data_IF_616227357028
#
_entry.id   IF_616227357028
#
_cell.length_a   1.000
_cell.length_b   1.000
_cell.length_c   1.000
_cell.angle_alpha   90.00
_cell.angle_beta   90.00
_cell.angle_gamma   90.00
#
_symmetry.space_group_name_H-M   'P 1'
#
loop_
_entity.id
_entity.type
_entity.pdbx_description
1 polymer ?
#
# COMPACT_ATOMS: atom_id res chain seq x y z
N UNK A 1 -14.26 29.56 -25.22
CA UNK A 1 -13.22 28.05 -25.47
C UNK A 1 -14.69 27.81 -27.04
N UNK A 2 -13.96 27.67 -27.60
CA UNK A 2 -14.82 27.40 -29.17
C UNK A 2 -15.28 26.13 -29.20
N UNK A 3 -16.31 26.32 -30.44
CA UNK A 3 -16.87 24.40 -30.35
C UNK A 3 -15.62 24.16 -31.04
N UNK A 4 -15.12 24.41 -31.96
CA UNK A 4 -14.28 23.76 -32.40
C UNK A 4 -12.88 23.03 -31.16
N UNK A 5 -12.89 23.76 -30.83
CA UNK A 5 -12.06 23.53 -29.27
C UNK A 5 -12.30 22.04 -28.35
N UNK A 6 -13.88 21.95 -28.41
CA UNK A 6 -14.64 20.47 -27.97
C UNK A 6 -14.27 19.43 -28.63
N UNK A 7 -14.40 19.26 -30.10
CA UNK A 7 -14.50 18.26 -30.84
C UNK A 7 -12.79 17.90 -30.70
N UNK A 8 -12.33 18.76 -30.99
CA UNK A 8 -10.41 18.25 -31.07
C UNK A 8 -10.19 17.48 -29.63
N UNK A 9 -10.93 18.26 -28.62
CA UNK A 9 -10.42 17.32 -27.64
C UNK A 9 -11.14 16.04 -27.21
N UNK A 10 -12.00 15.93 -27.52
CA UNK A 10 -12.98 14.62 -27.34
C UNK A 10 -12.53 13.68 -28.30
N UNK A 11 -12.13 13.70 -29.53
CA UNK A 11 -11.12 13.06 -30.60
C UNK A 11 -10.16 12.78 -30.04
N UNK A 12 -9.59 13.79 -29.52
CA UNK A 12 -8.41 13.14 -28.27
C UNK A 12 -7.92 12.43 -26.99
N UNK A 13 -9.10 12.42 -26.90
CA UNK A 13 -9.67 11.58 -25.60
C UNK A 13 -10.08 10.34 -26.46
N UNK A 14 -10.91 10.06 -26.96
CA UNK A 14 -11.35 8.69 -27.92
C UNK A 14 -9.65 8.12 -28.14
N UNK A 15 -8.96 8.82 -28.61
CA UNK A 15 -7.28 7.90 -29.48
C UNK A 15 -6.60 7.59 -28.15
N UNK A 16 -6.84 8.50 -27.08
CA UNK A 16 -6.21 8.32 -26.22
C UNK A 16 -6.71 6.89 -25.15
N UNK A 17 -7.65 7.13 -25.49
CA UNK A 17 -8.56 5.88 -24.88
C UNK A 17 -8.20 4.29 -25.24
N UNK A 18 -8.25 4.51 -27.02
CA UNK A 18 -7.74 3.55 -27.50
C UNK A 18 -6.61 2.81 -27.76
N UNK A 19 -5.56 3.90 -27.43
CA UNK A 19 -4.20 3.28 -27.36
C UNK A 19 -3.61 2.62 -26.30
N UNK A 20 -4.67 3.30 -24.83
CA UNK A 20 -4.26 2.81 -23.52
C UNK A 20 -5.08 1.34 -23.19
N UNK A 21 -6.07 1.07 -23.60
CA UNK A 21 -6.48 -0.23 -23.92
C UNK A 21 -5.92 -1.13 -24.66
N UNK A 22 -5.13 -1.02 -26.33
CA UNK A 22 -4.26 -1.55 -26.73
C UNK A 22 -3.27 -2.47 -26.15
N UNK A 23 -2.32 -1.23 -24.94
CA UNK A 23 -1.06 -1.84 -24.49
C UNK A 23 -1.48 -2.16 -23.44
N UNK A 24 -2.62 -2.38 -22.08
CA UNK A 24 -2.81 -3.14 -21.25
C UNK A 24 -4.03 -4.05 -20.95
N UNK A 25 -4.53 -4.14 -22.22
CA UNK A 25 -5.37 -5.62 -22.25
C UNK A 25 -4.85 -6.52 -23.25
N UNK A 26 -3.65 -6.63 -23.51
CA UNK A 26 -3.04 -7.68 -23.93
C UNK A 26 -2.37 -8.57 -23.19
N UNK A 27 -2.90 -10.34 -23.26
CA UNK A 27 -2.23 -11.02 -22.48
C UNK A 27 -1.20 -11.44 -22.54
N UNK A 28 -0.01 -11.78 -21.62
CA UNK A 28 1.32 -11.64 -21.63
C UNK A 28 1.58 -12.72 -21.79
N UNK A 29 2.01 -12.82 -23.67
CA UNK A 29 3.12 -13.70 -23.67
C UNK A 29 4.40 -13.92 -23.37
N UNK A 30 4.42 -14.50 -21.76
CA UNK A 30 5.64 -14.66 -21.38
C UNK A 30 5.71 -15.94 -21.25
N UNK A 31 7.05 -16.12 -22.07
CA UNK A 31 7.53 -17.58 -22.35
C UNK A 31 8.32 -18.01 -21.27
N UNK A 32 8.60 -17.50 -20.02
CA UNK A 32 9.08 -18.06 -18.63
C UNK A 32 8.00 -18.48 -17.28
N UNK A 33 7.45 -19.07 -17.44
CA UNK A 33 6.57 -19.73 -16.63
C UNK A 33 6.59 -19.07 -15.25
N UNK A 34 7.57 -19.15 -14.42
CA UNK A 34 8.08 -18.62 -12.99
C UNK A 34 7.54 -16.84 -13.01
N UNK A 35 7.95 -16.18 -14.10
CA UNK A 35 7.61 -14.89 -14.40
C UNK A 35 6.41 -14.80 -14.85
N UNK A 36 5.74 -15.26 -15.51
CA UNK A 36 4.20 -15.52 -16.08
C UNK A 36 3.09 -15.94 -14.67
N UNK A 37 4.08 -16.50 -13.73
CA UNK A 37 2.90 -16.94 -12.70
C UNK A 37 2.94 -15.53 -11.43
N UNK A 38 4.24 -14.81 -11.21
CA UNK A 38 4.59 -13.66 -10.56
C UNK A 38 3.93 -12.29 -11.34
N UNK A 39 3.86 -12.22 -12.83
CA UNK A 39 2.92 -11.39 -13.00
C UNK A 39 1.53 -11.80 -12.57
N UNK A 40 1.10 -12.52 -12.76
CA UNK A 40 -0.40 -12.89 -13.01
C UNK A 40 -1.03 -12.75 -11.37
N UNK A 41 -0.01 -13.06 -10.17
CA UNK A 41 0.07 -12.87 -9.09
C UNK A 41 0.21 -11.63 -8.42
N UNK A 42 0.78 -10.64 -9.25
CA UNK A 42 0.97 -8.85 -8.98
C UNK A 42 -0.32 -8.41 -9.59
N UNK A 43 -0.70 -8.87 -10.98
CA UNK A 43 -2.15 -8.33 -11.29
C UNK A 43 -3.07 -9.17 -10.56
N UNK A 44 -3.25 -9.65 -10.02
CA UNK A 44 -4.49 -10.29 -9.15
C UNK A 44 -4.25 -9.57 -7.86
N UNK A 45 -2.98 -9.10 -6.95
CA UNK A 45 -3.11 -8.39 -5.92
C UNK A 45 -2.98 -6.54 -6.56
N UNK A 46 -3.57 -6.35 -7.41
CA UNK A 46 -3.82 -4.61 -7.60
C UNK A 46 -4.99 -4.74 -7.86
N UNK A 47 -6.07 -3.95 -6.68
CA UNK A 47 -7.57 -4.30 -7.12
C UNK A 47 -7.83 -3.35 -7.79
N UNK A 48 -9.45 -3.75 -8.46
CA UNK A 48 -9.71 -3.40 -9.99
C UNK A 48 -9.61 -1.40 -9.55
N UNK A 49 -10.28 -0.95 -8.75
CA UNK A 49 -9.95 0.22 -8.40
C UNK A 49 -8.87 0.98 -8.37
N UNK A 50 -7.51 0.59 -7.94
CA UNK A 50 -6.44 0.91 -8.12
C UNK A 50 -5.96 0.81 -9.57
N UNK A 51 -6.12 -0.49 -10.29
CA UNK A 51 -5.85 -0.55 -11.62
C UNK A 51 -6.74 0.61 -12.41
N UNK A 52 -7.68 0.74 -12.32
CA UNK A 52 -8.47 1.97 -12.69
C UNK A 52 -7.74 3.93 -12.50
N UNK A 53 -7.49 3.66 -11.09
CA UNK A 53 -6.85 4.48 -10.74
C UNK A 53 -5.62 5.19 -11.41
N UNK A 54 -4.94 4.03 -11.86
CA UNK A 54 -3.63 4.16 -12.67
C UNK A 54 -3.95 4.21 -14.34
N UNK A 55 -5.00 4.12 -15.01
CA UNK A 55 -5.49 4.03 -15.87
C UNK A 55 -5.84 5.57 -16.43
N UNK A 56 -6.61 6.03 -14.87
CA UNK A 56 -6.86 7.62 -15.42
C UNK A 56 -5.88 8.38 -15.56
N UNK A 57 -4.43 8.18 -14.46
CA UNK A 57 -3.59 8.61 -14.66
C UNK A 57 -2.39 8.92 -15.83
N UNK A 58 -2.52 7.61 -16.99
CA UNK A 58 -1.85 7.36 -17.79
C UNK A 58 -2.60 8.40 -19.04
N UNK A 59 -3.95 7.96 -18.99
CA UNK A 59 -4.83 9.37 -19.60
C UNK A 59 -3.94 10.54 -19.66
N UNK A 60 -4.56 10.78 -18.66
CA UNK A 60 -4.05 12.70 -18.15
C UNK A 60 -2.49 13.04 -18.19
N UNK A 61 -1.44 12.07 -18.25
CA UNK A 61 -0.18 12.09 -18.81
C UNK A 61 0.06 12.36 -20.18
N UNK A 62 -0.69 11.61 -20.95
CA UNK A 62 -0.49 11.31 -22.29
C UNK A 62 -0.84 12.73 -22.57
N UNK A 63 -2.21 12.94 -22.47
CA UNK A 63 -3.18 14.08 -22.84
C UNK A 63 -2.28 15.60 -22.35
N UNK A 64 -1.72 15.72 -21.50
CA UNK A 64 -0.75 17.13 -20.87
C UNK A 64 0.44 17.10 -21.96
N UNK A 65 1.07 15.89 -22.47
CA UNK A 65 2.18 15.99 -23.50
C UNK A 65 1.96 16.47 -24.99
N UNK A 66 0.46 15.47 -25.21
CA UNK A 66 0.15 15.64 -26.54
C UNK A 66 -0.56 17.14 -26.93
N UNK A 67 -1.00 17.98 -25.65
CA UNK A 67 -1.45 19.05 -25.85
C UNK A 67 -0.04 20.24 -25.88
N UNK A 68 0.95 20.12 -25.71
CA UNK A 68 2.24 20.96 -25.23
C UNK A 68 2.64 20.66 -26.83
N UNK A 69 2.76 19.36 -27.61
CA UNK A 69 3.88 19.06 -28.17
C UNK A 69 2.91 17.66 -28.83
N UNK A 70 1.71 17.92 -30.34
CA UNK A 70 0.50 17.21 -31.12
C UNK A 70 1.94 15.92 -32.02
N UNK A 71 2.64 16.21 -32.01
CA UNK A 71 3.83 15.40 -32.63
C UNK A 71 4.62 14.22 -31.40
N UNK A 72 4.46 14.55 -29.97
CA UNK A 72 4.67 13.61 -28.57
C UNK A 72 4.30 12.33 -28.89
N UNK A 73 5.10 11.55 -29.61
CA UNK A 73 5.06 9.85 -29.13
C UNK A 73 4.91 9.40 -28.06
N UNK A 74 3.89 8.81 -27.13
CA UNK A 74 3.56 7.98 -26.15
C UNK A 74 4.48 6.68 -26.05
N UNK A 75 4.84 6.41 -26.67
CA UNK A 75 5.31 4.94 -26.73
C UNK A 75 6.64 5.11 -26.88
N UNK A 76 7.05 6.19 -27.68
CA UNK A 76 8.60 6.27 -27.87
C UNK A 76 9.25 6.71 -25.88
N UNK A 77 9.97 5.81 -26.21
CA UNK A 77 11.04 5.88 -24.67
C UNK A 77 12.51 5.70 -25.00
N UNK A 78 12.60 7.34 -24.24
CA UNK A 78 14.53 7.85 -24.61
C UNK A 78 14.96 8.73 -23.43
N UNK A 79 15.94 9.59 -23.58
CA UNK A 79 16.61 9.79 -23.14
C UNK A 79 15.62 11.37 -22.35
N UNK A 80 14.59 11.95 -22.83
CA UNK A 80 13.38 12.81 -22.45
C UNK A 80 12.57 12.66 -22.05
N UNK A 81 12.43 10.68 -22.08
CA UNK A 81 10.89 10.38 -21.13
C UNK A 81 11.38 11.12 -19.47
N UNK A 82 12.42 10.50 -18.81
CA UNK A 82 12.36 10.97 -17.35
C UNK A 82 11.93 12.48 -17.29
N UNK A 83 12.73 13.78 -18.09
CA UNK A 83 12.05 14.75 -17.87
C UNK A 83 10.44 14.83 -18.04
N UNK A 84 9.98 14.13 -19.19
CA UNK A 84 8.70 14.58 -19.60
C UNK A 84 7.92 13.84 -18.22
N UNK A 85 8.45 12.86 -17.77
CA UNK A 85 7.85 12.05 -16.18
C UNK A 85 7.98 13.46 -15.28
N UNK A 86 8.91 13.80 -14.94
CA UNK A 86 9.08 15.04 -13.97
C UNK A 86 8.04 16.70 -14.08
N UNK A 87 8.35 16.81 -15.16
CA UNK A 87 7.25 17.93 -16.37
C UNK A 87 5.63 17.96 -15.53
N UNK A 88 4.95 16.37 -15.83
CA UNK A 88 3.96 16.17 -15.59
C UNK A 88 3.91 15.67 -13.85
N UNK A 89 4.66 15.25 -13.33
CA UNK A 89 4.81 15.75 -11.63
C UNK A 89 4.62 17.23 -11.22
N UNK A 90 5.56 17.85 -12.06
CA UNK A 90 5.74 18.99 -11.52
C UNK A 90 4.40 20.01 -11.75
N UNK A 91 3.72 19.51 -13.30
CA UNK A 91 2.43 20.30 -13.24
C UNK A 91 1.26 19.85 -12.27
N UNK A 92 1.24 18.77 -11.89
CA UNK A 92 0.28 18.19 -10.52
C UNK A 92 0.63 18.96 -9.15
N UNK A 93 2.21 18.65 -8.74
CA UNK A 93 2.46 18.93 -7.48
C UNK A 93 3.03 20.41 -7.40
N UNK A 94 3.27 21.20 -8.15
CA UNK A 94 3.88 22.34 -8.38
C UNK A 94 2.87 23.68 -7.38
N UNK A 95 3.78 24.66 -6.68
CA UNK A 95 3.09 25.27 -6.09
C UNK A 95 1.73 26.00 -6.96
N UNK A 96 0.55 26.53 -6.33
CA UNK A 96 -0.35 26.65 -6.80
C UNK A 96 -0.36 28.34 -7.38
N UNK A 97 0.57 28.90 -6.79
CA UNK A 97 0.99 30.10 -6.98
C UNK A 97 1.86 30.35 -8.42
N UNK A 98 2.46 29.54 -8.89
CA UNK A 98 3.24 29.48 -10.02
C UNK A 98 2.31 28.75 -11.36
N UNK A 99 0.87 28.41 -10.89
CA UNK A 99 0.28 28.05 -11.81
C UNK A 99 -0.36 26.96 -12.29
N UNK A 100 0.62 25.89 -11.01
CA UNK A 100 0.61 24.51 -11.28
C UNK A 100 -1.06 23.73 -10.40
N UNK A 101 -0.98 22.66 -10.18
CA UNK A 101 -2.61 22.28 -9.56
C UNK A 101 -2.73 21.81 -8.21
N UNK A 102 -1.35 22.41 -7.64
CA UNK A 102 -0.79 22.33 -5.90
C UNK A 102 -1.03 21.17 -5.32
N UNK A 103 -1.37 19.78 -5.94
CA UNK A 103 -1.51 18.12 -5.21
C UNK A 103 -0.22 18.08 -4.14
N UNK A 104 -0.98 17.00 -3.60
CA UNK A 104 -0.30 16.32 -2.67
C UNK A 104 0.67 15.82 -3.01
N UNK A 105 2.21 15.18 -2.39
CA UNK A 105 3.11 14.31 -2.68
C UNK A 105 2.71 12.93 -2.82
N UNK A 106 1.59 12.62 -2.08
CA UNK A 106 0.82 11.23 -2.72
C UNK A 106 0.64 10.81 -4.11
N UNK A 107 0.27 11.90 -4.77
CA UNK A 107 -0.50 12.15 -6.34
C UNK A 107 0.84 12.03 -7.34
N UNK A 108 2.32 12.48 -6.40
CA UNK A 108 3.19 12.16 -7.31
C UNK A 108 3.79 10.85 -7.30
N UNK A 109 3.67 10.00 -5.97
CA UNK A 109 4.26 8.52 -5.91
C UNK A 109 3.08 7.93 -6.53
N UNK A 110 1.97 8.15 -6.46
CA UNK A 110 0.51 7.23 -7.69
C UNK A 110 0.79 7.62 -8.85
N UNK A 111 1.63 8.49 -9.42
CA UNK A 111 2.10 9.00 -10.59
C UNK A 111 2.85 8.07 -11.35
N UNK A 112 4.01 8.23 -10.36
CA UNK A 112 5.26 7.33 -10.59
C UNK A 112 4.45 5.95 -10.60
N UNK A 113 3.85 5.45 -9.96
CA UNK A 113 3.61 3.91 -9.87
C UNK A 113 2.49 3.72 -11.36
N UNK A 114 1.78 4.58 -11.40
CA UNK A 114 0.91 4.47 -12.88
C UNK A 114 1.90 4.71 -14.06
N UNK A 115 2.94 5.09 -14.33
CA UNK A 115 3.62 5.38 -15.10
C UNK A 115 4.37 4.11 -15.25
N UNK A 116 5.05 3.50 -13.73
CA UNK A 116 5.60 2.36 -14.11
C UNK A 116 5.03 1.14 -14.89
N UNK A 117 3.69 1.24 -14.51
CA UNK A 117 2.93 -0.09 -14.86
C UNK A 117 2.96 0.45 -16.64
N UNK A 118 2.64 1.58 -17.03
CA UNK A 118 2.48 2.05 -18.50
C UNK A 118 3.57 1.66 -19.66
N UNK A 119 5.14 1.71 -18.62
CA UNK A 119 6.05 1.64 -19.35
C UNK A 119 7.07 -0.19 -19.37
N UNK A 120 6.17 -0.41 -18.28
CA UNK A 120 6.53 -1.63 -18.23
C UNK A 120 5.82 -2.68 -19.00
N UNK A 121 4.20 -2.41 -19.44
CA UNK A 121 3.45 -3.23 -20.89
C UNK A 121 4.15 -2.41 -22.26
N UNK A 122 4.85 -1.05 -21.60
CA UNK A 122 4.96 -0.78 -23.82
C UNK A 122 6.22 -1.60 -23.71
N UNK A 123 7.36 -2.24 -22.88
CA UNK A 123 8.49 -2.79 -22.28
C UNK A 123 8.32 -3.74 -21.84
N UNK A 124 7.68 -4.68 -21.90
CA UNK A 124 7.66 -6.35 -21.37
C UNK A 124 9.38 -6.75 -20.69
N UNK A 125 10.01 -6.91 -21.55
CA UNK A 125 11.30 -7.57 -21.04
C UNK A 125 12.29 -6.75 -20.65
N UNK A 126 12.06 -5.53 -20.12
CA UNK A 126 12.96 -4.37 -19.73
C UNK A 126 13.34 -5.12 -18.46
N UNK A 127 14.75 -4.99 -18.09
CA UNK A 127 14.87 -5.02 -16.22
C UNK A 127 14.82 -3.92 -15.48
N UNK A 128 14.97 -4.54 -14.22
CA UNK A 128 14.08 -3.12 -13.06
C UNK A 128 15.10 -2.77 -12.85
N UNK A 129 16.70 -3.08 -13.27
CA UNK A 129 17.68 -2.22 -12.76
C UNK A 129 17.64 -0.53 -13.25
N UNK A 130 19.20 0.18 -12.84
CA UNK A 130 18.66 1.84 -13.03
C UNK A 130 18.56 2.03 -14.59
N UNK A 131 18.05 3.00 -14.83
CA UNK A 131 17.63 3.97 -16.29
C UNK A 131 19.10 3.94 -17.00
N UNK A 132 19.40 3.21 -18.07
CA UNK A 132 20.50 3.75 -18.35
C UNK A 132 21.20 3.85 -20.11
N UNK A 133 21.84 4.17 -20.55
CA UNK A 133 22.64 4.33 -22.39
C UNK A 133 22.75 2.53 -21.65
N UNK A 134 22.99 1.93 -22.70
CA UNK A 134 23.57 0.77 -23.04
C UNK A 134 24.03 0.97 -24.66
N UNK A 135 25.06 1.57 -24.87
CA UNK A 135 25.54 1.74 -26.56
C UNK A 135 24.63 2.41 -27.60
N UNK A 136 23.81 2.27 -28.23
CA UNK A 136 22.61 3.27 -28.75
C UNK A 136 21.73 2.82 -28.06
N UNK A 137 21.04 1.88 -26.80
CA UNK A 137 19.79 1.73 -26.81
C UNK A 137 19.80 2.29 -24.94
N UNK A 138 18.47 3.34 -24.83
CA UNK A 138 18.18 3.22 -23.45
C UNK A 138 17.51 1.74 -22.75
N UNK A 139 18.56 1.34 -21.49
CA UNK A 139 17.68 0.16 -20.65
C UNK A 139 17.11 0.39 -19.38
N UNK A 140 16.46 0.00 -18.89
CA UNK A 140 15.00 -0.13 -17.88
C UNK A 140 13.95 0.69 -17.77
N UNK A 141 14.03 1.00 -16.89
CA UNK A 141 12.16 1.77 -16.75
C UNK A 141 12.49 3.36 -16.37
N UNK A 142 12.31 4.33 -17.18
CA UNK A 142 12.76 5.90 -17.22
C UNK A 142 11.88 6.08 -15.82
N UNK A 143 10.91 5.39 -15.31
CA UNK A 143 10.39 5.72 -13.50
C UNK A 143 11.45 5.97 -12.63
N UNK A 144 12.09 4.80 -13.27
CA UNK A 144 13.67 4.60 -12.03
C UNK A 144 14.85 5.50 -11.85
N UNK A 145 14.89 5.95 -13.00
CA UNK A 145 15.69 6.92 -13.46
C UNK A 145 16.34 7.74 -12.32
N UNK A 146 17.61 8.20 -12.40
CA UNK A 146 18.15 8.88 -11.10
C UNK A 146 17.31 10.57 -11.40
N UNK A 147 17.28 11.05 -12.35
CA UNK A 147 16.35 12.19 -12.26
C UNK A 147 15.12 12.10 -11.92
N UNK A 148 14.40 11.38 -12.11
CA UNK A 148 12.88 10.88 -11.79
C UNK A 148 13.00 10.80 -9.85
N UNK A 149 14.08 9.98 -9.44
CA UNK A 149 14.50 9.46 -8.14
C UNK A 149 14.94 10.75 -7.40
N UNK A 150 15.80 11.45 -7.69
CA UNK A 150 16.60 12.64 -7.10
C UNK A 150 14.99 14.15 -7.14
N UNK A 151 14.14 13.61 -8.10
CA UNK A 151 13.34 15.02 -8.21
C UNK A 151 12.17 14.07 -7.30
N UNK A 152 11.90 13.16 -6.91
CA UNK A 152 11.17 12.32 -6.31
C UNK A 152 11.47 12.92 -4.34
N UNK A 153 12.62 12.94 -4.48
CA UNK A 153 13.23 13.31 -3.32
C UNK A 153 13.29 14.79 -2.99
N UNK A 154 13.54 15.70 -3.67
CA UNK A 154 13.38 17.18 -3.85
C UNK A 154 11.66 17.48 -3.10
N UNK A 155 10.98 17.00 -4.05
CA UNK A 155 9.62 17.49 -4.04
C UNK A 155 9.06 16.71 -2.78
N UNK A 156 9.29 16.00 -1.91
CA UNK A 156 8.82 15.59 -0.15
C UNK A 156 9.39 16.25 0.24
N UNK A 157 10.77 17.04 0.12
CA UNK A 157 11.85 17.90 0.89
C UNK A 157 10.76 18.91 0.84
N UNK A 158 10.33 19.03 -0.05
CA UNK A 158 9.46 20.88 -0.31
C UNK A 158 8.54 20.39 0.38
N UNK A 159 7.48 19.44 0.07
CA UNK A 159 6.43 19.41 0.37
C UNK A 159 6.43 18.67 2.06
N UNK A 160 7.06 18.08 2.59
CA UNK A 160 7.35 17.96 4.21
C UNK A 160 7.54 19.88 4.93
N UNK A 161 8.41 20.30 3.48
CA UNK A 161 8.45 21.85 4.21
C UNK A 161 7.84 23.03 4.66
N UNK A 162 6.77 22.73 3.29
CA UNK A 162 5.55 23.48 3.59
C UNK A 162 4.44 23.02 4.19
N UNK A 163 4.41 21.78 5.29
CA UNK A 163 3.50 21.39 6.43
C UNK A 163 2.67 20.67 5.65
N UNK A 164 3.00 19.94 4.86
CA UNK A 164 2.34 18.59 4.19
C UNK A 164 3.01 17.27 5.09
N UNK A 165 2.57 17.10 6.20
CA UNK A 165 3.27 15.56 6.70
C UNK A 165 2.84 14.46 5.88
N UNK A 166 3.35 13.70 5.43
CA UNK A 166 3.21 13.10 5.29
C UNK A 166 2.13 11.80 6.06
N UNK A 167 0.73 11.90 5.65
CA UNK A 167 -0.14 11.17 6.55
C UNK A 167 0.28 9.74 6.44
N UNK A 168 0.65 9.28 5.45
CA UNK A 168 1.15 7.84 5.31
C UNK A 168 2.05 6.70 6.43
N UNK A 169 2.40 7.87 7.34
CA UNK A 169 3.47 7.23 7.57
C UNK A 169 3.94 7.45 9.24
N UNK A 170 3.22 8.78 10.20
CA UNK A 170 3.80 8.54 11.42
C UNK A 170 3.59 7.42 12.40
N UNK A 171 4.82 6.70 12.61
CA UNK A 171 5.28 5.35 13.28
C UNK A 171 4.18 5.71 15.03
N UNK A 172 3.37 4.48 15.11
CA UNK A 172 2.69 4.83 16.93
C UNK A 172 3.88 4.92 17.46
N UNK A 173 3.66 5.80 18.30
CA UNK A 173 4.76 6.15 19.73
C UNK A 173 3.96 5.59 20.64
N UNK A 174 4.82 5.16 21.76
CA UNK A 174 4.25 4.39 23.01
C UNK A 174 3.07 5.25 23.93
N UNK A 175 2.87 6.58 23.66
CA UNK A 175 2.17 7.47 23.95
C UNK A 175 0.92 7.29 23.29
N UNK A 176 1.11 6.80 21.97
CA UNK A 176 -0.17 6.49 21.25
C UNK A 176 -0.71 4.97 21.61
N UNK A 177 -0.03 3.99 21.98
CA UNK A 177 -0.89 3.02 22.28
C UNK A 177 -1.41 3.26 23.88
N UNK A 178 -0.84 4.26 24.61
CA UNK A 178 -1.49 3.94 25.70
C UNK A 178 -3.14 4.83 25.77
N UNK A 179 -3.08 6.25 24.79
CA UNK A 179 -4.30 6.66 24.66
C UNK A 179 -5.24 5.52 23.93
N UNK A 180 -4.59 4.98 23.16
CA UNK A 180 -5.53 3.84 22.57
C UNK A 180 -6.38 3.20 23.42
N UNK A 181 -5.06 2.50 24.51
CA UNK A 181 -6.12 1.75 25.43
C UNK A 181 -6.95 2.21 26.78
N UNK A 182 -6.43 3.46 26.65
CA UNK A 182 -7.14 4.34 27.39
C UNK A 182 -8.76 4.63 26.97
N UNK A 183 -8.87 5.07 25.54
CA UNK A 183 -10.09 5.16 24.92
C UNK A 183 -11.00 4.41 24.81
N UNK A 184 -10.19 2.64 24.31
CA UNK A 184 -11.00 1.66 24.55
C UNK A 184 -11.41 0.95 25.34
N UNK A 185 -10.70 1.12 27.16
CA UNK A 185 -11.32 0.86 27.75
C UNK A 185 -12.06 1.69 29.27
N UNK A 186 -12.25 2.78 28.32
CA UNK A 186 -13.06 3.93 29.10
C UNK A 186 -14.53 3.55 30.03
N UNK A 187 -15.02 3.69 30.83
CA UNK A 187 -15.74 3.17 31.66
C UNK A 187 -17.28 3.79 31.01
N UNK A 188 -17.17 4.63 30.42
CA UNK A 188 -18.36 4.99 29.67
C UNK A 188 -18.84 4.53 28.63
N UNK A 189 -17.96 3.66 27.97
CA UNK A 189 -18.62 3.24 26.74
C UNK A 189 -19.31 2.11 26.70
N UNK A 190 -20.38 1.44 25.99
CA UNK A 190 -21.27 0.59 25.75
C UNK A 190 -20.52 -0.91 26.23
N UNK A 191 -20.98 -2.31 26.46
CA UNK A 191 -20.12 -3.27 26.33
C UNK A 191 -19.78 -3.70 24.75
N UNK A 192 -20.56 -3.31 24.18
CA UNK A 192 -20.14 -4.17 23.12
C UNK A 192 -19.13 -3.24 22.02
N UNK A 193 -18.97 -1.79 22.43
CA UNK A 193 -17.93 -0.66 22.24
C UNK A 193 -16.47 -1.35 22.82
N UNK A 194 -16.97 -1.58 24.02
CA UNK A 194 -16.03 -2.02 24.92
C UNK A 194 -15.64 -3.03 24.26
N UNK A 195 -15.83 -4.30 24.17
CA UNK A 195 -15.49 -5.65 23.21
C UNK A 195 -14.97 -5.45 22.33
N UNK A 196 -15.57 -4.49 21.64
CA UNK A 196 -14.57 -4.06 19.98
C UNK A 196 -13.39 -3.12 20.33
N UNK A 197 -13.20 -2.44 21.29
CA UNK A 197 -11.87 -1.77 21.56
C UNK A 197 -11.03 -2.51 22.07
N UNK A 198 -11.41 -4.05 22.72
CA UNK A 198 -10.15 -4.80 23.03
C UNK A 198 -9.85 -5.49 22.07
N UNK A 199 -10.05 -5.85 20.87
CA UNK A 199 -9.96 -6.66 19.65
C UNK A 199 -8.77 -5.12 19.06
N UNK A 200 -9.67 -4.50 19.09
CA UNK A 200 -8.74 -2.97 18.42
C UNK A 200 -7.52 -2.81 19.19
N UNK A 201 -7.89 -2.66 20.48
CA UNK A 201 -6.19 -2.47 20.96
C UNK A 201 -5.17 -3.43 20.64
N UNK A 202 -5.48 -4.87 20.90
CA UNK A 202 -4.63 -6.22 20.79
C UNK A 202 -4.33 -5.91 19.96
N UNK A 203 -4.93 -5.22 18.38
CA UNK A 203 -4.51 -5.66 17.36
C UNK A 203 -3.15 -4.74 16.97
N UNK A 204 -3.44 -4.03 17.48
CA UNK A 204 -2.53 -2.30 17.28
C UNK A 204 -1.81 -2.91 17.96
N UNK A 205 -1.50 -3.49 19.45
CA UNK A 205 -0.18 -3.50 19.83
C UNK A 205 0.46 -4.55 19.49
N UNK A 206 -0.01 -5.31 19.05
CA UNK A 206 0.79 -6.78 18.13
C UNK A 206 1.56 -5.77 16.90
N UNK A 207 0.53 -4.84 16.40
CA UNK A 207 1.25 -4.59 14.77
C UNK A 207 2.87 -3.24 15.42
N UNK A 208 2.33 -3.48 16.57
CA UNK A 208 3.34 -1.66 17.35
C UNK A 208 4.73 -2.58 17.63
N UNK A 209 4.07 -3.96 18.63
CA UNK A 209 5.53 -4.88 18.93
C UNK A 209 6.24 -5.10 18.38
N UNK A 210 5.56 -6.14 17.66
CA UNK A 210 5.60 -7.08 16.17
C UNK A 210 6.63 -6.38 14.76
N UNK A 211 6.27 -4.68 14.65
CA UNK A 211 6.73 -4.26 13.42
C UNK A 211 5.81 -4.80 12.41
N UNK A 212 4.72 -4.57 12.65
CA UNK A 212 3.75 -6.14 11.78
C UNK A 212 3.12 -4.79 10.93
N UNK A 213 2.65 -4.78 9.71
CA UNK A 213 1.63 -3.87 8.71
C UNK A 213 -0.02 -4.50 9.83
N UNK A 214 -0.62 -3.97 9.77
CA UNK A 214 -2.12 -4.19 10.54
C UNK A 214 -3.04 -5.21 9.54
N UNK A 215 -2.52 -5.35 8.43
CA UNK A 215 -3.07 -6.36 7.20
C UNK A 215 -2.20 -7.43 7.74
N UNK A 216 -1.08 -7.77 8.29
CA UNK A 216 -0.57 -9.10 8.55
C UNK A 216 -0.79 -9.19 9.71
N UNK A 217 -1.26 -8.51 10.95
CA UNK A 217 -1.88 -8.68 12.35
C UNK A 217 -2.68 -9.62 12.09
N UNK A 218 -3.96 -9.03 11.07
CA UNK A 218 -5.35 -9.28 11.25
C UNK A 218 -5.28 -10.58 10.62
N UNK A 219 -4.01 -11.60 9.84
CA UNK A 219 -3.85 -12.43 9.01
C UNK A 219 -3.50 -13.33 9.95
N UNK A 220 -2.98 -13.29 11.57
CA UNK A 220 -2.63 -14.19 12.25
C UNK A 220 -3.90 -15.05 12.99
N UNK A 221 -3.60 -16.41 13.20
CA UNK A 221 -4.23 -17.22 13.49
C UNK A 221 -4.42 -18.10 15.00
N UNK A 222 -5.14 -18.39 15.84
CA UNK A 222 -4.76 -19.50 16.94
C UNK A 222 -3.25 -19.93 16.53
N UNK A 223 -3.55 -21.06 15.86
CA UNK A 223 -2.20 -21.83 15.55
C UNK A 223 -1.02 -20.82 15.49
N UNK A 224 -0.96 -19.72 15.34
CA UNK A 224 0.41 -18.89 14.84
C UNK A 224 0.99 -18.48 16.47
N UNK A 225 -0.20 -18.77 17.47
CA UNK A 225 0.25 -18.56 18.86
C UNK A 225 0.81 -19.46 19.84
N UNK A 226 1.63 -19.78 20.06
CA UNK A 226 2.41 -20.96 20.43
C UNK A 226 2.63 -20.77 21.89
N UNK A 227 2.06 -21.21 23.46
CA UNK A 227 1.86 -20.62 24.93
C UNK A 227 2.47 -21.98 25.14
N UNK A 228 3.64 -22.28 25.84
CA UNK A 228 4.08 -23.87 26.31
C UNK A 228 3.07 -23.28 27.94
N UNK A 229 3.01 -24.40 28.16
CA UNK A 229 2.16 -24.78 29.57
C UNK A 229 2.87 -23.93 30.66
N UNK A 230 2.34 -23.76 31.41
CA UNK A 230 2.98 -23.13 32.70
C UNK A 230 4.14 -22.13 32.34
N UNK A 231 4.13 -21.99 31.32
CA UNK A 231 5.02 -20.60 30.92
C UNK A 231 4.21 -19.05 31.46
N UNK A 232 4.63 -18.18 32.07
CA UNK A 232 4.05 -16.97 32.40
C UNK A 232 4.73 -15.81 31.91
N UNK A 233 6.45 -15.60 31.81
CA UNK A 233 7.02 -14.87 31.25
C UNK A 233 7.10 -14.51 29.72
N UNK A 234 6.71 -15.27 28.94
CA UNK A 234 6.41 -15.07 27.81
C UNK A 234 5.60 -15.93 26.59
N UNK A 235 5.35 -15.40 25.39
CA UNK A 235 5.00 -16.67 24.23
C UNK A 235 5.77 -16.47 23.12
N UNK A 236 5.61 -17.10 22.42
CA UNK A 236 6.05 -17.28 20.68
C UNK A 236 4.48 -16.57 19.67
N UNK A 237 5.46 -15.47 18.88
CA UNK A 237 4.28 -15.71 17.94
C UNK A 237 4.90 -15.78 16.76
N UNK A 238 4.20 -16.81 15.66
CA UNK A 238 4.75 -17.30 14.21
C UNK A 238 4.16 -16.49 13.20
N UNK A 239 4.71 -16.48 11.77
CA UNK A 239 3.99 -16.02 10.70
C UNK A 239 4.20 -17.03 9.96
N UNK A 240 2.73 -17.57 9.21
CA UNK A 240 2.42 -18.41 8.28
C UNK A 240 3.52 -17.36 6.63
N UNK A 241 4.45 -17.75 6.45
CA UNK A 241 5.31 -17.68 5.20
C UNK A 241 4.59 -16.40 4.80
N UNK A 242 5.59 -15.26 4.62
CA UNK A 242 5.77 -14.23 3.87
C UNK A 242 5.57 -14.45 2.68
N UNK A 243 4.96 -13.46 1.68
CA UNK A 243 4.96 -13.53 0.13
C UNK A 243 6.18 -12.99 -0.52
N UNK A 244 7.25 -12.84 0.08
CA UNK A 244 8.82 -12.47 -0.18
C UNK A 244 9.84 -13.38 0.66
N UNK A 245 9.91 -14.76 0.94
CA UNK A 245 10.71 -14.99 1.55
C UNK A 245 11.08 -16.10 0.56
N UNK A 246 12.01 -16.18 -0.39
CA UNK A 246 12.54 -16.79 -1.20
C UNK A 246 13.47 -17.92 -0.08
N UNK A 247 13.59 -17.60 0.58
CA UNK A 247 14.73 -18.36 1.63
C UNK A 247 14.15 -19.14 2.69
N UNK A 248 12.72 -19.76 2.45
CA UNK A 248 12.24 -20.05 3.95
C UNK A 248 12.64 -20.43 5.14
N UNK A 249 12.92 -19.16 5.68
CA UNK A 249 13.16 -19.44 6.86
C UNK A 249 11.51 -18.66 7.63
N UNK A 250 10.95 -18.99 8.80
CA UNK A 250 9.91 -18.71 9.33
C UNK A 250 10.51 -17.48 10.51
N UNK A 251 9.37 -16.76 10.50
CA UNK A 251 9.78 -15.30 11.26
C UNK A 251 9.18 -15.55 12.19
N UNK A 252 9.63 -15.67 13.67
CA UNK A 252 8.84 -15.75 15.50
C UNK A 252 9.66 -14.99 15.99
N UNK A 253 7.95 -14.17 16.87
CA UNK A 253 8.50 -13.50 17.66
C UNK A 253 8.42 -13.81 19.16
N UNK A 254 9.11 -14.06 20.23
CA UNK A 254 9.23 -13.94 21.58
C UNK A 254 8.53 -12.40 22.36
N UNK A 255 7.79 -12.35 22.53
CA UNK A 255 6.80 -11.43 23.54
C UNK A 255 6.68 -11.62 24.85
N UNK A 256 7.45 -11.08 25.60
CA UNK A 256 7.46 -10.99 26.87
C UNK A 256 6.48 -10.24 27.70
N UNK A 257 6.17 -10.72 28.89
CA UNK A 257 5.19 -9.94 29.93
C UNK A 257 6.28 -8.73 30.27
N UNK A 258 5.62 -7.65 30.32
CA UNK A 258 5.94 -6.29 30.93
C UNK A 258 4.72 -6.18 32.13
N UNK A 259 5.23 -6.18 33.32
CA UNK A 259 4.49 -5.94 34.34
C UNK A 259 5.40 -4.29 35.05
N UNK A 260 6.37 -3.52 33.94
CA UNK A 260 6.42 -2.21 34.64
C UNK A 260 5.34 -1.45 33.64
N UNK A 261 4.71 -1.73 32.27
CA UNK A 261 3.55 -1.23 31.88
C UNK A 261 2.71 -2.10 31.49
N UNK A 262 1.69 -2.30 32.54
CA UNK A 262 0.49 -3.28 31.63
C UNK A 262 -0.52 -2.90 30.49
N UNK A 263 -0.07 -1.31 30.44
CA UNK A 263 -0.71 -1.49 29.24
C UNK A 263 -0.11 -1.56 27.71
N UNK A 264 1.01 -1.88 27.53
CA UNK A 264 1.85 -2.41 26.52
C UNK A 264 2.11 -3.82 26.72
N UNK A 265 1.80 -4.98 27.67
CA UNK A 265 1.97 -6.19 28.02
C UNK A 265 1.16 -6.75 27.45
N UNK A 266 2.08 -7.81 26.38
CA UNK A 266 1.70 -8.42 24.96
C UNK A 266 0.69 -10.17 26.24
N UNK A 267 0.99 -10.37 27.27
CA UNK A 267 0.62 -11.30 28.16
C UNK A 267 -0.66 -10.87 28.89
N UNK A 268 -1.09 -9.64 29.26
CA UNK A 268 -2.49 -9.49 29.52
C UNK A 268 -3.47 -8.87 28.37
N UNK A 269 -2.80 -8.59 27.12
CA UNK A 269 -3.54 -8.26 26.02
C UNK A 269 -4.16 -9.78 25.17
N UNK A 270 -3.16 -10.49 25.07
CA UNK A 270 -4.07 -11.94 25.60
C UNK A 270 -4.89 -12.37 25.84
N UNK A 271 -4.52 -12.53 27.67
CA UNK A 271 -5.59 -12.97 28.53
C UNK A 271 -6.65 -11.82 28.10
N UNK A 272 -6.88 -10.01 28.13
CA UNK A 272 -8.04 -9.74 27.44
C UNK A 272 -8.95 -10.34 26.42
N UNK A 273 -7.86 -10.56 25.45
CA UNK A 273 -8.71 -11.24 24.22
C UNK A 273 -9.19 -12.52 24.33
N UNK A 274 -8.97 -13.36 25.18
CA UNK A 274 -9.23 -14.82 26.08
C UNK A 274 -10.57 -14.90 26.83
N UNK A 275 -10.24 -13.56 27.55
CA UNK A 275 -11.56 -13.35 28.39
C UNK A 275 -12.50 -12.98 27.94
N UNK A 276 -12.74 -12.30 26.14
CA UNK A 276 -13.60 -11.64 25.61
C UNK A 276 -14.02 -12.49 24.71
N UNK A 277 -13.07 -14.00 24.14
CA UNK A 277 -14.03 -15.04 23.70
C UNK A 277 -14.27 -16.10 24.62
N UNK A 278 -14.21 -16.16 26.13
CA UNK A 278 -14.66 -16.86 26.72
C UNK A 278 -14.46 -18.63 26.69
N UNK A 279 -14.83 -19.36 26.64
CA UNK A 279 -14.81 -20.20 26.72
C UNK A 279 -15.07 -21.61 25.65
N UNK A 280 -16.09 -20.99 25.16
CA UNK A 280 -17.29 -21.64 23.81
C UNK A 280 -16.51 -21.78 22.43
N UNK A 281 -15.58 -20.45 22.48
CA UNK A 281 -14.88 -19.82 21.18
C UNK A 281 -14.11 -21.03 20.97
N UNK A 282 -14.15 -21.81 19.89
CA UNK A 282 -12.95 -22.75 19.40
C UNK A 282 -11.51 -21.98 18.69
N UNK A 283 -10.52 -22.02 19.40
CA UNK A 283 -9.33 -21.91 19.07
C UNK A 283 -8.33 -22.36 18.01
N UNK A 284 -9.19 -21.99 17.08
CA UNK A 284 -8.58 -22.31 15.85
C UNK A 284 -9.10 -21.86 14.71
N UNK A 285 -8.53 -20.98 13.50
CA UNK A 285 -8.27 -20.04 12.43
C UNK A 285 -8.28 -18.75 13.16
N UNK A 286 -8.77 -17.68 12.35
CA UNK A 286 -8.27 -16.14 12.39
C UNK A 286 -8.30 -16.34 14.14
N UNK A 287 -7.38 -14.98 14.37
CA UNK A 287 -7.44 -14.98 15.77
C UNK A 287 -8.24 -13.76 16.16
N UNK A 288 -8.13 -12.71 15.59
CA UNK A 288 -9.32 -11.81 15.43
C UNK A 288 -10.56 -11.86 14.60
N UNK A 289 -11.57 -11.99 16.07
CA UNK A 289 -12.95 -12.45 15.32
C UNK A 289 -13.70 -10.82 15.45
N UNK A 290 -14.83 -10.90 14.70
CA UNK A 290 -15.28 -9.84 14.91
C UNK A 290 -16.72 -9.78 15.50
N UNK A 291 -16.94 -8.40 15.96
CA UNK A 291 -17.87 -8.48 17.48
C UNK A 291 -18.73 -7.52 16.94
N UNK A 292 -20.22 -8.25 17.21
CA UNK A 292 -21.44 -7.23 16.68
C UNK A 292 -21.94 -6.71 17.28
N UNK A 293 -22.82 -5.69 16.66
CA UNK A 293 -23.32 -4.39 17.04
C UNK A 293 -23.89 -4.73 18.69
N UNK A 294 -24.11 -5.79 19.28
CA UNK A 294 -24.62 -6.33 20.48
C UNK A 294 -23.79 -6.57 21.15
N UNK A 295 -22.31 -6.75 21.07
CA UNK A 295 -21.00 -7.41 21.47
C UNK A 295 -21.05 -8.31 21.34
N UNK A 296 -21.37 -9.23 20.43
CA UNK A 296 -21.33 -10.72 20.35
C UNK A 296 -20.08 -10.92 19.61
N UNK A 297 -19.05 -11.90 19.74
CA UNK A 297 -17.98 -12.62 19.34
C UNK A 297 -18.85 -13.57 17.98
N UNK A 298 -18.54 -12.88 16.99
CA UNK A 298 -18.54 -13.72 15.40
C UNK A 298 -17.74 -14.34 15.04
N UNK A 299 -17.20 -15.95 15.37
CA UNK A 299 -16.86 -17.25 15.19
C UNK A 299 -16.38 -17.51 13.62
N UNK A 300 -17.86 -17.00 12.98
CA UNK A 300 -18.00 -17.81 11.68
C UNK A 300 -17.55 -16.06 10.39
N UNK A 301 -16.83 -15.02 11.27
CA UNK A 301 -16.65 -14.14 10.62
C UNK A 301 -15.64 -13.63 11.11
N UNK A 302 -14.52 -13.39 10.41
CA UNK A 302 -13.09 -13.28 10.63
C UNK A 302 -13.08 -11.68 10.50
N UNK A 303 -12.64 -10.75 10.89
CA UNK A 303 -12.22 -8.87 11.06
C UNK A 303 -11.03 -8.73 9.77
N UNK A 304 -11.07 -9.66 8.86
CA UNK A 304 -10.52 -9.74 7.94
C UNK A 304 -11.52 -8.98 6.91
N UNK A 305 -11.56 -8.01 5.74
CA UNK A 305 -12.76 -7.53 4.92
C UNK A 305 -11.49 -8.84 3.81
N UNK A 306 -12.93 -9.47 3.18
CA UNK A 306 -12.79 -9.85 1.80
C UNK A 306 -12.34 -9.01 1.03
#
# INVERSE_FOLDING_TARGET
MCLLDLEDADSLLLHVQDLVSQHLDEEDRLDDEAAGCAAKMAKASITDGTRDGHLRIIKHYITFHLRRNKNWDAKQVDDKTPHDITAFITQKCGPVEQGFEGRKYSTAVSTRAALTMWYRNLRPNESLTEWRLDGVTWRGLPTRSRIVSQFMVGLEKTKAKSGEVSSSARALALEDIHRLHDHCMNPKLTLAQKRAGIVRYVAYLLAWLMLLRIDEVMKLRFENIDKVPGERKFLDVSLNTRKQNQTGVLHSWRLHANDADPVICPMRAFILLASLYGPEIKKSGPLFLHVSAQGAVMQSQPLVRK
#
